data_IF_050367191557
#
_entry.id   IF_050367191557
#
_cell.length_a   1.000
_cell.length_b   1.000
_cell.length_c   1.000
_cell.angle_alpha   90.00
_cell.angle_beta   90.00
_cell.angle_gamma   90.00
#
_symmetry.space_group_name_H-M   'P 1'
#
loop_
_entity.id
_entity.type
_entity.pdbx_description
1 polymer ?
#
# COMPACT_ATOMS: atom_id res chain seq x y z
N UNK A 1 10.73 -0.68 -8.14
CA UNK A 1 10.23 0.26 -7.42
C UNK A 1 11.16 1.03 -5.85
N UNK A 2 11.53 2.24 -6.11
CA UNK A 2 12.20 2.37 -4.59
C UNK A 2 11.83 3.01 -3.98
N UNK A 3 11.45 2.79 -2.44
CA UNK A 3 10.54 3.30 -1.64
C UNK A 3 11.73 4.16 -0.77
N UNK A 4 11.41 6.03 -0.30
CA UNK A 4 12.34 6.35 0.22
C UNK A 4 11.09 7.03 1.62
N UNK A 5 11.52 6.85 2.42
CA UNK A 5 11.00 7.40 4.07
C UNK A 5 11.80 8.67 4.55
N UNK A 6 11.58 10.41 4.76
CA UNK A 6 12.23 10.97 5.12
C UNK A 6 11.20 11.51 7.11
N UNK A 7 11.93 11.25 7.98
CA UNK A 7 11.68 11.89 9.23
C UNK A 7 12.30 13.06 9.73
N UNK A 8 11.67 14.16 10.00
CA UNK A 8 12.18 15.36 10.81
C UNK A 8 12.74 15.28 11.51
N UNK A 9 13.80 15.15 12.95
CA UNK A 9 14.22 15.24 14.16
C UNK A 9 13.70 16.78 14.30
N UNK A 10 12.66 16.81 15.19
CA UNK A 10 11.64 17.80 15.93
C UNK A 10 13.25 17.71 17.13
N UNK A 11 13.69 19.21 17.53
CA UNK A 11 13.86 19.48 18.22
C UNK A 11 13.47 19.82 19.29
N UNK A 12 13.32 18.93 20.59
CA UNK A 12 12.73 19.63 21.95
C UNK A 12 12.75 20.73 22.06
N UNK A 13 11.74 21.68 21.72
CA UNK A 13 11.93 22.75 22.66
C UNK A 13 10.67 23.21 24.05
N UNK A 14 11.91 23.43 25.34
CA UNK A 14 11.43 23.27 26.68
C UNK A 14 10.46 23.67 26.65
N UNK A 15 9.27 22.84 27.87
CA UNK A 15 7.73 23.47 27.69
C UNK A 15 7.86 24.93 28.37
N UNK A 16 7.12 25.76 27.79
CA UNK A 16 6.59 27.08 28.69
C UNK A 16 5.18 27.13 29.68
N UNK A 17 6.02 27.62 30.25
CA UNK A 17 5.10 28.04 32.32
C UNK A 17 3.87 28.30 32.07
N UNK A 18 2.64 27.73 32.35
CA UNK A 18 0.74 27.77 31.84
C UNK A 18 0.42 29.26 32.67
N UNK A 19 -0.10 29.95 31.64
CA UNK A 19 -0.97 31.73 31.74
C UNK A 19 -2.51 30.68 31.77
N UNK A 20 -2.55 31.15 33.21
CA UNK A 20 -4.27 30.88 33.46
C UNK A 20 -4.88 31.88 32.96
N UNK A 21 -5.99 31.52 31.70
CA UNK A 21 -7.29 32.23 31.57
C UNK A 21 -8.42 31.70 31.72
N UNK A 22 -9.49 31.87 32.61
CA UNK A 22 -10.51 31.72 33.06
C UNK A 22 -11.66 32.00 31.91
N UNK A 23 -12.42 31.15 31.03
CA UNK A 23 -13.75 32.05 30.53
C UNK A 23 -14.85 30.62 30.59
N UNK A 24 -15.69 30.87 31.17
CA UNK A 24 -17.14 30.15 31.15
C UNK A 24 -17.84 29.57 29.68
N UNK A 25 -18.25 28.13 29.85
CA UNK A 25 -19.09 28.32 29.10
C UNK A 25 -20.43 27.09 29.53
N UNK A 26 -21.67 27.02 29.94
CA UNK A 26 -22.54 26.50 30.73
C UNK A 26 -23.30 25.30 28.85
N UNK A 27 -23.31 24.37 29.45
CA UNK A 27 -24.11 23.71 28.65
C UNK A 27 -24.57 22.26 29.15
N UNK A 28 -26.37 22.89 29.05
CA UNK A 28 -27.33 22.22 29.48
C UNK A 28 -27.16 20.65 29.85
N UNK A 29 -27.54 19.88 30.70
CA UNK A 29 -27.89 18.66 30.91
C UNK A 29 -29.15 18.72 30.25
N UNK A 30 -29.44 17.84 29.76
CA UNK A 30 -31.23 16.77 29.33
C UNK A 30 -31.28 15.40 30.48
N UNK A 31 -31.62 15.12 31.23
CA UNK A 31 -32.16 13.52 31.50
C UNK A 31 -32.65 12.95 31.25
N UNK A 32 -32.36 11.66 30.89
CA UNK A 32 -33.15 10.70 30.43
C UNK A 32 -33.96 10.49 31.11
N UNK A 33 -35.26 10.10 31.08
CA UNK A 33 -36.77 9.63 32.54
C UNK A 33 -36.78 7.77 31.36
N UNK A 34 -37.08 6.74 32.19
CA UNK A 34 -36.83 5.67 32.52
C UNK A 34 -38.00 4.65 31.28
N UNK A 35 -38.15 3.67 30.75
CA UNK A 35 -40.08 3.02 30.49
C UNK A 35 -40.11 2.39 31.53
N UNK A 36 -41.59 2.56 31.98
CA UNK A 36 -42.62 2.11 32.90
C UNK A 36 -43.57 0.83 32.45
N UNK A 37 -43.65 0.17 33.02
CA UNK A 37 -44.21 -1.65 33.14
C UNK A 37 -46.00 -1.21 32.71
N UNK A 38 -46.01 -2.67 31.83
CA UNK A 38 -47.21 -3.14 32.43
C UNK A 38 -48.79 -2.64 31.89
N UNK A 39 -49.78 -3.50 30.87
CA UNK A 39 -50.48 -4.26 31.22
C UNK A 39 -51.65 -4.89 30.32
N UNK A 40 -51.82 -6.25 30.60
CA UNK A 40 -52.76 -7.03 29.76
C UNK A 40 -54.21 -7.02 30.56
N UNK A 41 -54.92 -7.46 29.85
CA UNK A 41 -55.63 -8.35 29.53
C UNK A 41 -56.55 -8.69 28.00
N UNK A 42 -56.95 -10.19 27.50
CA UNK A 42 -57.90 -10.96 28.18
C UNK A 42 -58.24 -12.09 27.01
N UNK A 43 -58.78 -13.34 27.28
CA UNK A 43 -59.27 -14.39 26.27
C UNK A 43 -59.48 -14.28 24.87
N UNK A 44 -58.93 -15.55 24.41
CA UNK A 44 -60.17 -16.82 24.57
C UNK A 44 -59.92 -18.06 23.17
N UNK A 45 -60.29 -19.49 23.93
CA UNK A 45 -61.04 -20.47 22.69
C UNK A 45 -59.35 -21.27 22.25
N UNK A 46 -59.45 -22.27 23.07
CA UNK A 46 -59.00 -23.73 22.68
C UNK A 46 -59.32 -24.11 20.72
N UNK A 47 -58.12 -24.05 20.33
CA UNK A 47 -58.45 -26.19 19.37
C UNK A 47 -56.67 -26.44 19.35
N UNK A 48 -57.00 -27.70 19.94
CA UNK A 48 -56.16 -28.87 19.55
C UNK A 48 -55.62 -28.96 17.79
N UNK A 49 -54.71 -28.72 17.53
CA UNK A 49 -54.20 -29.91 16.06
C UNK A 49 -52.56 -29.98 16.81
N UNK A 50 -52.81 -31.24 17.03
CA UNK A 50 -51.31 -32.00 16.69
C UNK A 50 -50.95 -31.88 15.36
N UNK A 51 -50.48 -30.90 14.97
CA UNK A 51 -49.00 -30.73 14.16
C UNK A 51 -47.60 -30.69 14.33
N UNK A 52 -47.16 -32.37 13.94
CA UNK A 52 -45.71 -32.67 14.27
C UNK A 52 -44.69 -31.34 13.33
N UNK A 53 -44.31 -30.07 14.11
CA UNK A 53 -43.28 -29.22 13.48
C UNK A 53 -41.99 -30.36 13.83
N UNK A 54 -41.85 -30.68 12.32
CA UNK A 54 -40.47 -30.96 11.80
C UNK A 54 -39.71 -30.06 12.16
N UNK A 55 -39.01 -29.72 13.29
CA UNK A 55 -37.44 -29.37 13.60
C UNK A 55 -36.73 -29.47 12.44
N UNK A 56 -37.09 -28.66 10.89
CA UNK A 56 -35.88 -29.17 10.20
C UNK A 56 -34.55 -28.22 11.23
N UNK A 57 -33.55 -29.16 11.22
CA UNK A 57 -32.10 -29.11 11.72
C UNK A 57 -31.91 -27.66 10.72
N UNK A 58 -31.54 -26.57 10.71
CA UNK A 58 -31.16 -25.59 9.43
C UNK A 58 -29.67 -26.36 9.35
N UNK A 59 -29.55 -27.04 8.32
CA UNK A 59 -28.46 -27.54 7.70
C UNK A 59 -27.42 -26.09 8.07
N UNK A 60 -26.81 -26.18 8.72
CA UNK A 60 -25.09 -25.19 8.84
C UNK A 60 -24.53 -25.70 7.29
N UNK A 61 -25.14 -24.26 6.47
CA UNK A 61 -24.51 -23.94 5.61
C UNK A 61 -23.26 -24.38 5.29
N UNK A 62 -22.60 -25.14 5.11
CA UNK A 62 -21.34 -26.09 4.62
C UNK A 62 -20.52 -24.72 3.89
N UNK A 63 -19.46 -24.45 4.68
CA UNK A 63 -18.40 -23.22 3.70
C UNK A 63 -18.57 -23.53 2.75
N UNK A 64 -19.01 -23.07 1.03
CA UNK A 64 -18.25 -23.72 0.01
C UNK A 64 -16.86 -23.56 -0.27
N UNK A 65 -16.30 -24.51 -0.32
CA UNK A 65 -14.52 -24.58 -0.23
C UNK A 65 -14.19 -22.94 -1.03
N UNK A 66 -12.95 -22.77 -0.19
CA UNK A 66 -12.50 -21.29 -0.29
C UNK A 66 -11.91 -21.74 -2.18
N UNK A 67 -12.19 -21.14 -3.14
CA UNK A 67 -12.02 -20.89 -4.83
C UNK A 67 -10.51 -20.83 -4.27
N UNK A 68 -9.97 -21.83 -5.49
CA UNK A 68 -8.84 -21.99 -5.35
C UNK A 68 -8.13 -20.90 -6.14
N UNK A 69 -6.87 -20.40 -5.25
CA UNK A 69 -6.13 -19.18 -5.83
C UNK A 69 -4.79 -19.46 -6.22
N UNK A 70 -3.94 -19.09 -7.76
CA UNK A 70 -2.90 -18.97 -7.66
C UNK A 70 -1.77 -18.88 -6.73
N UNK A 71 -0.48 -19.40 -6.88
CA UNK A 71 0.18 -19.50 -6.42
C UNK A 71 1.09 -18.11 -6.18
N UNK A 72 1.54 -17.31 -5.15
CA UNK A 72 1.63 -16.33 -5.40
C UNK A 72 3.51 -16.14 -4.06
N UNK A 73 4.53 -15.48 -4.67
CA UNK A 73 5.44 -15.53 -4.15
C UNK A 73 6.69 -14.53 -3.98
N UNK A 74 6.62 -14.14 -3.04
CA UNK A 74 7.57 -12.71 -2.24
C UNK A 74 8.66 -13.17 -1.53
N UNK A 75 10.40 -12.86 -2.45
CA UNK A 75 11.40 -13.27 -1.45
C UNK A 75 11.68 -11.59 -0.83
N UNK A 76 12.45 -11.71 0.34
CA UNK A 76 12.33 -10.59 0.59
C UNK A 76 14.21 -10.85 1.41
N UNK A 77 15.13 -10.08 0.48
CA UNK A 77 16.69 -9.67 1.31
C UNK A 77 16.58 -8.97 2.02
N UNK A 78 16.87 -8.85 3.23
CA UNK A 78 17.02 -8.15 4.73
C UNK A 78 17.92 -7.37 4.63
N UNK A 79 18.00 -5.77 4.30
CA UNK A 79 19.27 -4.95 4.76
C UNK A 79 20.45 -5.14 3.47
N UNK A 80 20.02 -5.67 2.60
CA UNK A 80 20.98 -5.96 1.23
C UNK A 80 21.39 -4.81 0.62
N UNK A 81 20.62 -3.82 0.27
CA UNK A 81 21.08 -2.70 -0.55
C UNK A 81 22.06 -1.51 0.42
N UNK A 82 22.13 -1.49 1.88
CA UNK A 82 22.94 -1.09 2.08
C UNK A 82 24.72 -1.88 2.21
N UNK A 83 24.43 -2.63 2.26
CA UNK A 83 25.68 -3.57 1.87
C UNK A 83 26.40 -2.96 0.25
N UNK A 84 25.36 -3.51 -0.50
CA UNK A 84 26.16 -3.40 -1.82
C UNK A 84 25.96 -1.73 -2.39
N UNK A 85 25.23 -0.84 -1.84
CA UNK A 85 25.29 0.77 -2.47
C UNK A 85 24.68 1.42 -1.07
N UNK A 86 25.72 1.69 -0.14
CA UNK A 86 25.59 2.55 0.89
C UNK A 86 25.06 3.87 1.14
N UNK A 87 25.74 4.48 -0.11
CA UNK A 87 25.27 5.94 -0.21
C UNK A 87 23.82 5.92 -1.21
N UNK A 88 22.99 4.97 -1.76
CA UNK A 88 21.99 5.18 -2.48
C UNK A 88 21.05 6.35 -1.77
N UNK A 89 20.53 5.86 -0.16
CA UNK A 89 20.08 6.72 0.40
C UNK A 89 19.83 7.95 0.27
N UNK A 90 21.00 8.40 0.56
CA UNK A 90 21.47 10.11 0.49
C UNK A 90 21.06 10.81 -0.62
N UNK A 91 21.70 10.12 -1.88
CA UNK A 91 21.32 10.22 -3.09
C UNK A 91 20.10 10.28 -3.55
N UNK A 92 19.45 9.55 -3.03
CA UNK A 92 17.72 9.39 -3.44
C UNK A 92 16.99 10.57 -2.79
N UNK A 93 17.59 10.69 -1.56
CA UNK A 93 16.92 12.22 -0.64
C UNK A 93 17.30 13.03 -1.00
N UNK A 94 18.43 13.79 -1.54
CA UNK A 94 18.76 14.79 -2.31
C UNK A 94 18.24 15.08 -3.49
N UNK A 95 17.50 14.03 -4.08
CA UNK A 95 16.75 14.66 -5.16
C UNK A 95 15.24 15.29 -5.13
N UNK A 96 15.48 16.07 -6.27
CA UNK A 96 14.07 16.65 -6.42
C UNK A 96 12.97 16.22 -6.51
N UNK A 97 11.68 15.65 -5.99
CA UNK A 97 10.63 14.57 -6.31
C UNK A 97 9.71 15.27 -7.44
N UNK A 98 8.87 15.23 -8.25
CA UNK A 98 7.68 15.75 -8.82
C UNK A 98 6.89 15.94 -7.64
N UNK A 99 6.13 16.95 -7.55
CA UNK A 99 4.99 17.07 -6.55
C UNK A 99 3.50 17.54 -7.04
N UNK A 100 3.62 17.34 -8.12
CA UNK A 100 2.53 17.46 -9.41
C UNK A 100 2.69 16.16 -10.28
N UNK A 101 1.13 16.16 -10.63
CA UNK A 101 0.66 15.02 -11.63
C UNK A 101 -0.42 15.71 -12.49
N UNK A 102 -0.54 15.56 -14.08
CA UNK A 102 -1.38 15.96 -14.81
C UNK A 102 -2.46 14.95 -14.56
N UNK A 103 -3.92 15.28 -14.93
CA UNK A 103 -4.83 14.13 -14.45
C UNK A 103 -5.66 14.52 -15.63
N UNK A 104 -5.18 13.33 -16.50
CA UNK A 104 -5.92 13.40 -18.23
C UNK A 104 -7.00 13.20 -18.28
N UNK A 105 -7.96 12.88 -16.60
CA UNK A 105 -9.33 12.88 -17.08
C UNK A 105 -9.79 14.28 -16.74
N UNK A 106 -9.53 14.87 -15.87
CA UNK A 106 -9.81 16.05 -15.86
C UNK A 106 -9.15 17.39 -16.61
N UNK A 107 -7.59 17.18 -17.62
CA UNK A 107 -7.30 17.76 -18.33
C UNK A 107 -6.11 19.01 -17.57
N UNK A 108 -6.17 19.38 -16.60
CA UNK A 108 -5.77 19.58 -15.26
C UNK A 108 -4.36 19.28 -14.39
N UNK A 109 -3.55 19.86 -14.54
CA UNK A 109 -2.27 19.69 -13.47
C UNK A 109 -2.29 19.92 -11.96
N UNK A 110 -2.61 19.17 -11.59
CA UNK A 110 -3.20 18.45 -9.45
C UNK A 110 -1.92 18.06 -8.52
N UNK A 111 -2.29 18.56 -7.36
CA UNK A 111 -0.96 18.13 -6.64
C UNK A 111 -0.95 16.78 -5.95
N UNK A 112 -0.11 15.95 -5.79
CA UNK A 112 0.04 14.78 -5.30
C UNK A 112 0.33 14.81 -3.78
N UNK A 113 -0.78 14.13 -2.94
CA UNK A 113 -0.81 14.32 -2.10
C UNK A 113 -0.55 12.68 -1.07
N UNK A 114 -0.81 11.87 -1.74
CA UNK A 114 -0.34 10.68 -1.52
C UNK A 114 0.94 10.12 -1.28
N UNK A 115 2.09 10.61 -2.01
CA UNK A 115 3.32 10.23 -2.37
C UNK A 115 3.64 11.55 -3.34
N UNK A 116 5.47 11.28 -3.71
CA UNK A 116 6.41 12.18 -4.72
C UNK A 116 6.41 11.10 -5.54
N UNK A 117 6.92 11.07 -6.59
CA UNK A 117 7.69 10.01 -7.20
C UNK A 117 9.02 11.02 -8.08
N UNK A 118 10.07 10.14 -9.03
CA UNK A 118 10.57 10.07 -9.83
C UNK A 118 10.87 8.69 -10.96
N UNK A 119 11.10 9.29 -12.02
CA UNK A 119 11.22 8.46 -12.73
C UNK A 119 12.65 7.89 -12.97
N UNK A 120 13.12 6.58 -13.56
CA UNK A 120 14.68 6.80 -13.76
C UNK A 120 15.23 6.05 -15.35
N UNK A 121 15.83 6.54 -16.24
CA UNK A 121 16.25 5.74 -17.43
C UNK A 121 17.80 5.46 -17.41
N UNK A 122 18.19 5.12 -19.07
CA UNK A 122 19.25 5.42 -19.44
C UNK A 122 20.03 6.45 -19.79
N UNK A 123 20.87 7.23 -19.71
CA UNK A 123 21.52 8.56 -20.09
C UNK A 123 21.57 9.28 -19.26
N UNK A 124 20.98 10.57 -20.16
CA UNK A 124 21.22 11.92 -18.99
C UNK A 124 19.66 12.30 -18.58
N UNK A 125 18.96 11.31 -18.44
CA UNK A 125 17.21 11.89 -18.83
C UNK A 125 16.21 13.23 -18.79
N UNK A 126 15.01 13.75 -18.60
CA UNK A 126 14.77 14.70 -18.84
C UNK A 126 14.12 15.42 -18.10
N UNK A 127 13.86 17.15 -17.72
CA UNK A 127 12.96 17.69 -17.01
C UNK A 127 11.54 17.21 -17.36
N UNK A 128 10.70 17.47 -16.43
CA UNK A 128 9.06 17.36 -16.26
C UNK A 128 8.52 18.45 -17.56
N UNK A 129 7.49 18.12 -18.48
CA UNK A 129 6.66 18.70 -19.34
C UNK A 129 5.17 18.67 -18.46
N UNK A 130 4.85 18.98 -17.69
CA UNK A 130 3.22 18.69 -17.34
C UNK A 130 2.23 18.90 -18.41
N UNK A 131 2.28 20.15 -19.15
CA UNK A 131 1.04 20.20 -20.31
C UNK A 131 1.22 18.87 -20.94
N UNK A 132 2.25 18.19 -21.28
CA UNK A 132 2.00 17.34 -22.23
C UNK A 132 2.08 15.63 -21.23
N UNK A 133 1.98 16.17 -20.01
CA UNK A 133 1.47 14.91 -18.92
C UNK A 133 2.86 14.38 -18.91
N UNK A 134 3.73 14.80 -18.76
CA UNK A 134 5.34 14.37 -18.68
C UNK A 134 6.11 14.61 -17.43
N UNK A 135 6.04 13.60 -16.73
CA UNK A 135 6.86 13.88 -15.36
C UNK A 135 8.64 13.85 -15.71
N UNK A 136 9.13 14.25 -14.44
CA UNK A 136 10.70 14.59 -14.16
C UNK A 136 11.29 12.75 -14.80
N UNK A 137 12.57 12.52 -15.49
CA UNK A 137 13.30 11.67 -15.65
C UNK A 137 14.41 11.61 -15.02
N UNK A 138 15.52 11.63 -13.88
CA UNK A 138 16.44 11.48 -13.82
C UNK A 138 17.28 10.31 -14.56
N UNK A 139 18.86 10.51 -15.44
CA UNK A 139 19.28 9.85 -16.09
C UNK A 139 20.26 8.99 -15.19
N UNK A 140 20.56 7.54 -15.09
CA UNK A 140 21.29 7.43 -14.35
C UNK A 140 22.57 7.71 -14.06
N UNK A 141 23.10 8.49 -15.14
CA UNK A 141 24.28 8.85 -15.25
C UNK A 141 24.55 10.02 -14.29
N UNK A 142 23.57 10.32 -13.77
CA UNK A 142 23.25 11.75 -12.45
C UNK A 142 23.56 10.82 -11.21
N UNK A 143 22.92 9.70 -10.94
CA UNK A 143 22.67 9.13 -9.80
C UNK A 143 23.55 7.54 -9.83
N UNK A 144 24.76 7.58 -9.50
CA UNK A 144 25.78 6.58 -9.44
C UNK A 144 25.60 5.30 -8.58
N UNK A 145 25.00 5.95 -7.42
CA UNK A 145 24.37 4.83 -6.52
C UNK A 145 23.29 3.78 -6.85
N UNK A 146 23.03 5.01 -7.23
CA UNK A 146 21.12 4.00 -7.54
C UNK A 146 21.03 3.65 -8.71
N UNK A 147 21.86 3.77 -10.13
CA UNK A 147 22.53 2.87 -11.20
C UNK A 147 23.84 1.86 -10.28
N UNK A 148 24.23 1.67 -9.29
CA UNK A 148 24.71 0.45 -8.76
C UNK A 148 23.93 -0.23 -8.28
N UNK A 149 22.75 -0.31 -8.07
CA UNK A 149 22.04 -0.64 -7.20
C UNK A 149 21.16 -1.07 -8.46
N UNK A 150 20.96 -0.61 -9.77
CA UNK A 150 20.07 -1.43 -10.91
C UNK A 150 21.24 -1.84 -11.54
N UNK A 151 22.80 -1.62 -11.53
CA UNK A 151 23.59 -3.07 -12.42
C UNK A 151 23.20 -4.33 -11.72
N UNK A 152 23.75 -4.22 -10.22
CA UNK A 152 23.48 -5.54 -9.36
C UNK A 152 21.80 -6.13 -9.33
N UNK A 153 21.26 -5.42 -9.00
CA UNK A 153 19.76 -6.13 -9.78
C UNK A 153 19.15 -6.65 -10.93
N UNK A 154 19.87 -5.70 -12.35
CA UNK A 154 20.00 -7.14 -13.22
C UNK A 154 21.27 -8.32 -13.26
N UNK A 155 22.47 -8.18 -12.66
CA UNK A 155 22.99 -9.48 -12.28
C UNK A 155 23.06 -10.47 -11.75
N UNK A 156 21.62 -9.83 -10.84
CA UNK A 156 20.90 -10.72 -9.75
C UNK A 156 20.10 -11.69 -10.68
N UNK A 157 19.10 -10.85 -11.10
CA UNK A 157 18.05 -11.74 -12.14
C UNK A 157 18.94 -12.40 -13.35
N UNK A 158 19.93 -11.99 -13.78
CA UNK A 158 20.34 -12.58 -14.97
C UNK A 158 21.26 -14.45 -14.13
N UNK A 159 21.87 -14.25 -13.03
CA UNK A 159 22.00 -15.61 -12.44
C UNK A 159 21.41 -16.29 -12.16
N UNK A 160 19.85 -15.55 -11.44
CA UNK A 160 18.73 -16.55 -11.18
C UNK A 160 17.61 -17.23 -12.88
N UNK A 161 18.97 -16.67 -13.68
CA UNK A 161 18.31 -17.14 -15.12
C UNK A 161 17.38 -16.40 -15.86
N UNK A 162 16.65 -15.57 -15.31
CA UNK A 162 15.97 -14.27 -16.27
C UNK A 162 16.70 -14.22 -17.40
N UNK A 163 16.00 -14.10 -18.38
CA UNK A 163 16.93 -13.91 -19.84
C UNK A 163 16.96 -12.26 -20.24
N UNK A 164 18.22 -11.56 -20.52
CA UNK A 164 17.84 -10.86 -20.82
C UNK A 164 17.19 -9.54 -21.75
N UNK A 165 16.52 -10.53 -22.84
CA UNK A 165 15.46 -9.62 -23.12
C UNK A 165 14.65 -9.52 -22.20
N UNK A 166 13.91 -10.09 -21.69
CA UNK A 166 13.27 -10.09 -20.28
C UNK A 166 13.62 -8.33 -19.14
N UNK A 167 14.95 -8.53 -18.78
CA UNK A 167 15.44 -7.80 -18.10
C UNK A 167 17.00 -7.24 -18.38
N UNK A 168 17.59 -6.56 -18.48
CA UNK A 168 18.42 -5.62 -19.14
C UNK A 168 18.97 -4.55 -18.52
N UNK A 169 20.16 -4.12 -18.46
CA UNK A 169 20.23 -2.61 -17.77
C UNK A 169 19.48 -1.54 -19.20
N UNK A 170 19.08 -1.84 -20.18
CA UNK A 170 18.27 -0.93 -20.88
C UNK A 170 17.09 -0.88 -20.89
N UNK A 171 16.44 -1.98 -20.49
CA UNK A 171 14.80 -2.32 -20.41
C UNK A 171 14.53 -2.03 -18.75
N UNK A 172 15.19 -2.51 -18.08
CA UNK A 172 14.85 -1.78 -16.20
C UNK A 172 14.38 -0.02 -16.34
N UNK A 173 13.17 -0.15 -15.61
CA UNK A 173 13.02 1.50 -15.70
C UNK A 173 12.87 1.46 -13.97
N UNK A 174 13.11 2.45 -13.43
CA UNK A 174 13.15 2.85 -11.93
C UNK A 174 11.89 4.12 -11.98
N UNK A 175 11.03 3.39 -10.92
CA UNK A 175 10.04 4.58 -10.26
C UNK A 175 10.36 4.73 -8.40
N UNK A 176 10.41 5.76 -8.27
CA UNK A 176 10.80 6.03 -6.86
C UNK A 176 9.19 6.26 -6.44
N UNK A 177 8.80 6.26 -4.93
CA UNK A 177 7.96 6.81 -4.11
C UNK A 177 7.72 7.14 -2.76
N UNK A 178 8.06 8.73 -3.05
CA UNK A 178 8.83 8.99 -1.81
C UNK A 178 7.34 9.44 -0.43
N UNK A 179 8.09 8.89 0.18
CA UNK A 179 6.83 9.07 1.76
C UNK A 179 7.28 10.32 2.50
N UNK A 180 7.07 11.02 2.42
CA UNK A 180 7.44 11.97 3.24
C UNK A 180 6.56 12.29 5.04
N UNK A 181 5.29 11.62 4.83
CA UNK A 181 4.98 11.26 6.01
C UNK A 181 4.14 10.07 5.98
N UNK A 182 4.74 8.78 6.57
CA UNK A 182 4.15 7.84 6.73
C UNK A 182 3.10 7.65 7.48
N UNK A 183 2.86 8.09 8.15
CA UNK A 183 1.72 8.48 9.10
C UNK A 183 0.38 9.02 8.20
N UNK A 184 0.14 9.18 7.06
CA UNK A 184 -1.04 9.87 5.93
C UNK A 184 -0.27 9.36 4.61
N UNK A 185 1.02 8.70 4.15
CA UNK A 185 1.21 8.94 2.83
C UNK A 185 0.89 7.21 2.46
N UNK A 186 1.21 6.80 1.20
CA UNK A 186 0.68 5.33 1.24
C UNK A 186 0.02 5.36 -0.69
N UNK A 187 0.13 4.15 -0.94
CA UNK A 187 -0.33 3.68 -2.19
C UNK A 187 -1.57 2.47 -1.80
N UNK A 188 -3.10 2.37 -1.85
CA UNK A 188 -4.35 1.86 -2.08
C UNK A 188 -3.49 0.46 -2.88
N UNK A 189 -4.51 -0.61 -2.59
CA UNK A 189 -4.41 -1.77 -2.99
C UNK A 189 -4.71 -1.96 -5.17
N UNK A 190 -3.64 -2.36 -5.51
CA UNK A 190 -3.59 -2.31 -6.65
C UNK A 190 -2.64 -3.25 -7.65
N UNK A 191 -2.39 -3.38 -8.57
CA UNK A 191 -1.02 -4.62 -8.95
C UNK A 191 -1.02 -3.49 -10.20
N UNK A 192 0.66 -4.09 -10.94
CA UNK A 192 1.52 -3.62 -11.95
C UNK A 192 0.98 -4.30 -13.32
N UNK A 193 0.20 -3.56 -13.81
CA UNK A 193 -0.28 -4.34 -15.13
C UNK A 193 0.73 -4.21 -16.14
N UNK A 194 1.71 -3.48 -16.17
CA UNK A 194 2.37 -3.36 -17.38
C UNK A 194 3.84 -3.90 -16.79
N UNK A 195 4.01 -4.69 -15.81
CA UNK A 195 5.20 -5.20 -15.42
C UNK A 195 5.01 -6.71 -15.09
N UNK A 196 6.39 -7.60 -15.53
CA UNK A 196 6.27 -9.26 -15.51
C UNK A 196 7.14 -9.68 -14.15
N UNK A 197 8.24 -8.28 -14.15
CA UNK A 197 8.95 -8.56 -13.03
C UNK A 197 9.01 -7.58 -12.22
N UNK A 198 8.87 -7.29 -11.12
CA UNK A 198 8.86 -6.26 -9.81
C UNK A 198 9.72 -6.30 -9.33
N UNK A 199 10.72 -5.75 -8.92
CA UNK A 199 11.35 -5.72 -8.04
C UNK A 199 11.06 -4.57 -7.55
N UNK A 200 11.27 -4.69 -6.03
CA UNK A 200 11.38 -3.18 -5.44
C UNK A 200 12.49 -2.99 -3.32
N UNK A 201 12.81 -1.90 -3.39
CA UNK A 201 13.80 -2.02 -2.93
C UNK A 201 13.18 -0.46 -1.64
N UNK A 202 13.53 -0.46 -0.55
CA UNK A 202 13.04 0.12 0.56
C UNK A 202 14.54 0.68 1.23
N UNK A 203 14.19 2.30 1.11
CA UNK A 203 14.96 2.94 1.74
C UNK A 203 14.30 4.20 2.85
N UNK A 204 15.05 4.90 3.72
CA UNK A 204 14.71 5.25 4.85
C UNK A 204 16.09 6.10 5.52
N UNK A 205 15.75 7.19 5.93
CA UNK A 205 16.94 8.09 6.66
C UNK A 205 17.23 7.66 8.40
N UNK A 206 16.25 7.12 8.49
CA UNK A 206 16.69 6.00 10.15
C UNK A 206 16.47 4.62 9.88
N UNK A 207 16.90 3.75 10.50
CA UNK A 207 16.93 2.43 10.77
C UNK A 207 15.03 1.99 11.58
N UNK A 208 14.45 2.71 12.11
CA UNK A 208 13.19 2.26 12.41
C UNK A 208 12.09 3.44 11.08
N UNK A 209 12.53 3.60 9.95
CA UNK A 209 12.05 3.85 8.83
C UNK A 209 11.03 2.47 8.16
N UNK A 210 10.29 2.30 8.89
CA UNK A 210 9.97 0.68 8.40
C UNK A 210 8.21 1.31 7.92
N UNK A 211 7.85 0.59 7.05
CA UNK A 211 6.13 0.31 6.26
C UNK A 211 5.96 -0.82 5.32
N UNK A 212 5.12 -1.00 6.10
CA UNK A 212 4.52 -2.38 5.46
C UNK A 212 3.93 -2.57 4.17
N UNK A 213 3.71 -3.39 3.87
CA UNK A 213 3.30 -3.95 2.43
C UNK A 213 2.49 -4.90 2.36
N UNK A 214 1.11 -4.60 2.32
CA UNK A 214 0.05 -6.11 2.40
C UNK A 214 -0.36 -6.00 1.12
N UNK A 215 -0.68 -7.61 0.99
CA UNK A 215 -1.03 -8.50 -0.17
C UNK A 215 -2.52 -9.00 0.12
N UNK A 216 -3.43 -8.85 -0.32
CA UNK A 216 -4.84 -9.06 -0.39
C UNK A 216 -5.71 -9.85 -1.74
N UNK A 217 -6.30 -10.63 -1.33
CA UNK A 217 -7.18 -11.35 -2.59
C UNK A 217 -8.49 -10.94 -2.48
N UNK A 218 -8.63 -10.95 -3.87
CA UNK A 218 -9.57 -9.95 -4.28
C UNK A 218 -10.17 -11.08 -5.81
N UNK A 219 -11.57 -11.19 -5.45
CA UNK A 219 -12.51 -11.40 -6.68
C UNK A 219 -13.31 -9.97 -7.29
N UNK A 220 -13.00 -10.06 -8.50
CA UNK A 220 -13.52 -8.26 -9.40
C UNK A 220 -13.34 -7.19 -8.09
N UNK A 221 -14.09 -7.19 -7.37
CA UNK A 221 -13.79 -5.57 -6.75
C UNK A 221 -13.94 -6.22 -5.07
N UNK A 222 -14.65 -7.10 -4.76
CA UNK A 222 -14.81 -7.54 -3.09
C UNK A 222 -13.68 -8.47 -2.80
N UNK A 223 -13.12 -8.45 -1.46
CA UNK A 223 -11.87 -9.11 -0.63
C UNK A 223 -12.78 -10.86 -0.71
N UNK A 224 -12.15 -11.46 -0.83
CA UNK A 224 -12.17 -12.79 -0.62
C UNK A 224 -11.76 -12.85 1.08
N UNK A 225 -12.18 -13.02 1.73
CA UNK A 225 -12.31 -12.80 3.49
C UNK A 225 -11.90 -14.53 4.00
N UNK A 226 -12.19 -15.10 3.15
CA UNK A 226 -11.73 -16.71 3.11
C UNK A 226 -9.99 -16.37 3.45
N UNK A 227 -9.38 -15.54 2.91
CA UNK A 227 -7.65 -15.24 2.67
C UNK A 227 -7.25 -14.24 4.03
N UNK A 228 -6.56 -14.15 4.25
CA UNK A 228 -5.52 -13.82 5.36
C UNK A 228 -4.85 -12.50 4.38
N UNK A 229 -5.02 -11.75 4.38
CA UNK A 229 -3.80 -10.57 4.20
C UNK A 229 -2.35 -10.94 5.02
N UNK A 230 -1.40 -10.90 3.48
CA UNK A 230 -0.21 -10.85 4.02
C UNK A 230 0.75 -9.78 4.40
N UNK A 231 0.94 -9.35 5.30
CA UNK A 231 1.62 -8.19 5.83
C UNK A 231 3.30 -8.34 5.83
N UNK A 232 3.91 -8.07 5.18
CA UNK A 232 5.63 -7.82 4.90
C UNK A 232 5.68 -6.35 5.87
N UNK A 233 6.39 -6.38 6.57
CA UNK A 233 7.19 -4.83 7.41
C UNK A 233 8.66 -5.08 6.64
N UNK A 234 9.06 -3.89 5.78
CA UNK A 234 10.07 -3.53 4.95
C UNK A 234 10.73 -2.41 6.20
N UNK A 235 12.06 -2.96 6.17
CA UNK A 235 12.98 -2.29 7.13
C UNK A 235 13.96 -1.20 5.76
N UNK A 236 14.25 -0.77 5.89
CA UNK A 236 15.36 0.23 5.15
C UNK A 236 16.74 -0.37 4.73
N UNK A 237 17.07 -0.58 3.38
CA UNK A 237 17.99 -1.53 2.94
C UNK A 237 17.18 -2.79 1.94
N UNK A 238 16.13 -2.90 2.56
CA UNK A 238 15.51 -4.34 1.95
C UNK A 238 15.03 -4.30 0.55
N UNK A 239 15.33 -5.19 -0.08
CA UNK A 239 15.06 -5.90 -1.11
C UNK A 239 13.82 -6.94 -1.01
N UNK A 240 12.84 -6.61 -1.64
CA UNK A 240 12.28 -7.67 -2.59
C UNK A 240 11.41 -7.84 -3.68
N UNK A 241 11.57 -9.40 -4.16
CA UNK A 241 10.99 -10.24 -5.03
C UNK A 241 9.92 -10.33 -5.39
N UNK A 242 8.91 -9.77 -6.17
CA UNK A 242 7.69 -10.10 -6.24
C UNK A 242 7.44 -11.34 -7.59
N UNK A 243 6.82 -12.43 -7.31
CA UNK A 243 6.35 -13.41 -8.39
C UNK A 243 5.45 -12.63 -9.43
N UNK A 244 5.01 -13.00 -10.77
CA UNK A 244 4.27 -12.06 -11.35
C UNK A 244 2.90 -12.19 -10.67
N UNK A 245 2.01 -13.32 -9.93
CA UNK A 245 1.41 -12.96 -9.27
C UNK A 245 0.57 -12.19 -8.33
N UNK A 246 2.08 -11.86 -7.87
CA UNK A 246 2.40 -11.41 -6.70
C UNK A 246 2.17 -9.36 -6.85
N UNK A 247 3.02 -9.38 -8.25
CA UNK A 247 3.08 -7.90 -8.58
C UNK A 247 1.79 -7.49 -8.96
N UNK A 248 0.61 -8.37 -9.41
CA UNK A 248 -0.42 -8.59 -9.52
C UNK A 248 -0.86 -8.17 -11.25
N UNK A 249 -0.54 -8.65 -12.42
CA UNK A 249 0.00 -7.99 -13.46
C UNK A 249 -1.47 -8.60 -14.18
N UNK A 250 -2.27 -9.52 -13.58
CA UNK A 250 -3.50 -9.47 -13.81
C UNK A 250 -4.92 -9.15 -12.74
N UNK A 251 -4.77 -8.13 -11.92
CA UNK A 251 -5.37 -7.05 -11.09
C UNK A 251 -6.54 -6.94 -11.01
N UNK A 252 -6.71 -6.35 -13.13
CA UNK A 252 -7.74 -5.78 -13.72
C UNK A 252 -8.97 -6.74 -14.45
N UNK A 253 -8.31 -8.17 -14.54
CA UNK A 253 -9.34 -8.68 -14.82
C UNK A 253 -10.44 -9.47 -13.59
N UNK A 254 -11.70 -8.92 -13.30
CA UNK A 254 -12.25 -9.52 -12.65
C UNK A 254 -12.98 -11.00 -12.38
N UNK A 255 -12.75 -11.30 -13.34
CA UNK A 255 -13.14 -12.57 -13.54
C UNK A 255 -12.65 -13.96 -12.49
N UNK A 256 -11.53 -13.59 -12.57
CA UNK A 256 -10.17 -14.57 -11.75
C UNK A 256 -10.10 -14.07 -10.30
N UNK A 257 -9.46 -14.88 -9.63
CA UNK A 257 -9.00 -14.04 -8.06
C UNK A 257 -8.01 -13.44 -8.39
N UNK A 258 -7.05 -12.45 -8.23
CA UNK A 258 -6.35 -11.08 -8.13
C UNK A 258 -5.92 -10.82 -7.02
N UNK A 259 -4.49 -11.17 -6.89
CA UNK A 259 -3.63 -10.26 -5.67
C UNK A 259 -3.09 -8.92 -5.59
N UNK A 260 -3.67 -7.94 -5.35
CA UNK A 260 -3.38 -6.83 -5.22
C UNK A 260 -2.38 -6.50 -4.00
N UNK A 261 -1.66 -5.44 -3.96
CA UNK A 261 -0.55 -5.13 -3.18
C UNK A 261 -1.12 -3.40 -2.53
N UNK A 262 -0.93 -3.17 -1.21
CA UNK A 262 -1.01 -2.04 -0.95
C UNK A 262 -0.07 -1.52 0.07
N UNK A 263 0.46 -0.18 0.57
CA UNK A 263 1.52 -0.12 1.42
C UNK A 263 1.44 1.26 2.09
N UNK A 264 2.08 1.41 2.82
CA UNK A 264 2.06 2.97 3.94
C UNK A 264 1.53 2.63 5.26
N UNK A 265 0.31 4.09 5.19
CA UNK A 265 -0.59 4.40 6.07
C UNK A 265 -1.79 3.65 6.47
N UNK A 266 -2.37 3.40 7.31
CA UNK A 266 -3.38 2.42 8.03
C UNK A 266 -4.54 2.33 6.96
N UNK A 267 -4.92 3.46 6.38
CA UNK A 267 -6.02 4.43 5.25
C UNK A 267 -5.85 3.75 4.05
N UNK A 268 -4.75 3.05 3.53
CA UNK A 268 -3.99 2.51 1.80
C UNK A 268 -4.54 1.21 2.34
N UNK A 269 -4.00 0.21 3.34
CA UNK A 269 -3.17 -1.19 3.91
C UNK A 269 -4.78 -1.56 4.52
N UNK A 270 -5.68 -0.84 5.26
CA UNK A 270 -6.70 -1.94 5.99
C UNK A 270 -8.24 -1.28 5.59
N UNK A 271 -8.37 -0.48 4.84
CA UNK A 271 -9.54 0.04 3.95
C UNK A 271 -10.34 -1.33 2.97
N UNK A 272 -11.50 -1.09 2.92
CA UNK A 272 -12.26 -2.51 2.25
C UNK A 272 -12.45 -3.78 2.56
N UNK A 273 -12.11 -3.53 4.23
CA UNK A 273 -13.00 -5.49 5.02
C UNK A 273 -14.38 -5.08 5.20
#
# INVERSE_FOLDING_TARGET
MIWLHKREEKTQEAPKPPTTTHQSRTKRWRPVQKPTEASAPSSSSSSSTTTTQQFETAATATARPPRPVPRAGVLVLRNFINLVAPGVTQEQFGLTPDKQYYDSKTGTVKKKRARYNLCFEAGDGRPANMEAGQGTVVGFNQVPHTHKVQKFIVALLAAAGVPKEVVSASTLRVETNVYTDPSRNGIGFHGDTERRVVVGVRLGLSKEARMPIVFRWYQGREVMKEYEDRVIDLGPGDVYFMSEKAAGSDWKNPTIPTLRHAAGAPKYTQGGR
#
